data_IF_186645528597
#
_entry.id   IF_186645528597
#
_cell.length_a   1.000
_cell.length_b   1.000
_cell.length_c   1.000
_cell.angle_alpha   90.00
_cell.angle_beta   90.00
_cell.angle_gamma   90.00
#
_symmetry.space_group_name_H-M   'P 1'
#
loop_
_entity.id
_entity.type
_entity.pdbx_description
1 polymer ?
#
# COMPACT_ATOMS: atom_id res chain seq x y z
N UNK A 1 -3.66 6.28 -20.16
CA UNK A 1 -2.59 6.68 -19.34
C UNK A 1 -1.31 5.24 -20.04
N UNK A 2 -0.54 5.23 -20.23
CA UNK A 2 0.54 4.52 -20.49
C UNK A 2 1.87 4.61 -19.32
N UNK A 3 1.30 3.37 -18.18
CA UNK A 3 2.09 2.67 -17.07
C UNK A 3 2.19 1.97 -16.93
N UNK A 4 2.88 1.55 -16.29
CA UNK A 4 3.06 0.58 -15.30
C UNK A 4 2.60 0.07 -14.29
N UNK A 5 1.63 -1.27 -14.35
CA UNK A 5 0.75 -1.10 -13.56
C UNK A 5 1.54 -1.66 -11.92
N UNK A 6 1.31 -1.28 -10.75
CA UNK A 6 2.03 -1.98 -9.58
C UNK A 6 1.21 -2.21 -8.06
N UNK A 7 1.01 -3.39 -8.14
CA UNK A 7 0.61 -3.55 -6.55
C UNK A 7 1.58 -3.80 -5.51
N UNK A 8 1.67 -2.75 -4.36
CA UNK A 8 2.34 -2.91 -3.28
C UNK A 8 1.54 -3.56 -2.01
N UNK A 9 2.08 -4.26 -1.39
CA UNK A 9 1.49 -5.12 -0.42
C UNK A 9 2.86 -5.70 0.16
N UNK A 10 2.48 -6.06 1.83
CA UNK A 10 3.79 -5.97 2.91
C UNK A 10 3.52 -7.68 3.07
N UNK A 11 4.46 -8.14 3.94
CA UNK A 11 5.20 -9.31 4.21
C UNK A 11 6.34 -9.38 5.16
N UNK A 12 5.73 -9.54 6.56
CA UNK A 12 4.56 -10.32 7.34
C UNK A 12 3.11 -9.34 7.12
N UNK A 13 1.83 -9.95 7.06
CA UNK A 13 1.07 -8.88 6.96
C UNK A 13 1.34 -7.60 8.45
N UNK A 14 1.16 -6.61 8.53
CA UNK A 14 1.12 -5.28 9.43
C UNK A 14 0.13 -5.71 10.79
N UNK A 15 -0.31 -6.27 10.79
CA UNK A 15 -1.01 -6.94 11.97
C UNK A 15 -0.39 -7.90 12.41
N UNK A 16 0.40 -8.96 11.57
CA UNK A 16 1.11 -9.85 12.52
C UNK A 16 2.17 -9.70 13.07
N UNK A 17 3.00 -8.90 12.27
CA UNK A 17 3.96 -7.93 12.99
C UNK A 17 3.28 -7.07 14.29
N UNK A 18 2.65 -6.33 14.30
CA UNK A 18 2.10 -5.45 15.28
C UNK A 18 1.42 -5.74 16.39
N UNK A 19 0.52 -6.44 15.59
CA UNK A 19 -0.47 -7.29 16.73
C UNK A 19 -0.57 -8.75 16.72
N UNK A 20 0.37 -9.36 16.66
CA UNK A 20 0.22 -11.00 16.41
C UNK A 20 -1.49 -11.59 16.80
N UNK A 21 -1.74 -11.30 18.34
CA UNK A 21 -3.07 -11.99 18.85
C UNK A 21 -4.43 -11.40 18.41
N UNK A 22 -4.12 -9.98 17.73
CA UNK A 22 -5.49 -9.68 16.84
C UNK A 22 -5.27 -9.86 15.53
N UNK A 23 -4.28 -10.33 14.64
CA UNK A 23 -4.27 -10.91 13.41
C UNK A 23 -5.03 -11.89 12.63
N UNK A 24 -5.90 -11.55 11.70
CA UNK A 24 -6.68 -12.59 11.09
C UNK A 24 -5.92 -13.68 10.59
N UNK A 25 -6.83 -14.72 10.79
CA UNK A 25 -6.13 -15.64 10.03
C UNK A 25 -6.00 -15.68 8.59
N UNK A 26 -4.70 -15.94 7.60
CA UNK A 26 -4.72 -15.72 6.48
C UNK A 26 -5.88 -16.30 5.69
N UNK A 27 -6.00 -15.73 4.74
CA UNK A 27 -6.67 -16.53 3.47
C UNK A 27 -6.12 -17.11 2.77
N UNK A 28 -5.08 -17.06 2.12
CA UNK A 28 -3.81 -16.98 1.31
C UNK A 28 -2.24 -17.37 1.79
N UNK A 29 -1.62 -18.18 1.64
CA UNK A 29 -0.52 -18.04 2.27
C UNK A 29 0.36 -16.77 1.02
N UNK A 30 2.07 -16.59 1.29
CA UNK A 30 2.53 -15.77 0.55
C UNK A 30 2.58 -16.00 -0.98
N UNK A 31 3.16 -16.94 -1.02
CA UNK A 31 3.33 -18.03 -2.26
C UNK A 31 1.81 -17.96 -3.37
N UNK A 32 0.62 -18.21 -2.48
CA UNK A 32 -0.60 -18.29 -3.29
C UNK A 32 -1.06 -16.94 -3.78
N UNK A 33 -0.84 -15.69 -2.55
CA UNK A 33 -0.77 -14.58 -3.20
C UNK A 33 -0.30 -14.26 -4.09
N UNK A 34 1.08 -14.71 -4.05
CA UNK A 34 2.08 -14.03 -5.44
C UNK A 34 1.46 -14.57 -6.69
N UNK A 35 1.31 -15.79 -6.69
CA UNK A 35 0.09 -16.90 -8.11
C UNK A 35 -0.77 -16.47 -8.37
N UNK A 36 -1.76 -15.71 -7.49
CA UNK A 36 -3.28 -14.71 -7.30
C UNK A 36 -2.85 -13.70 -8.85
N UNK A 37 -2.10 -12.89 -7.96
CA UNK A 37 -1.84 -11.70 -8.41
C UNK A 37 -1.24 -11.94 -10.04
N UNK A 38 -0.31 -12.78 -9.57
CA UNK A 38 0.48 -13.34 -11.19
C UNK A 38 -0.59 -13.85 -12.55
N UNK A 39 -1.58 -14.43 -12.04
CA UNK A 39 -2.50 -14.72 -12.93
C UNK A 39 -3.45 -13.57 -13.04
N UNK A 40 -3.34 -11.93 -13.33
CA UNK A 40 -4.21 -10.80 -13.16
C UNK A 40 -2.91 -10.09 -14.16
N UNK A 41 -4.12 -9.05 -14.46
CA UNK A 41 -2.61 -7.98 -15.81
C UNK A 41 -2.22 -6.71 -14.98
N UNK A 42 -1.55 -7.46 -13.87
CA UNK A 42 -0.31 -6.04 -12.90
C UNK A 42 0.61 -6.86 -13.77
N UNK A 43 1.56 -5.46 -14.05
CA UNK A 43 2.57 -5.64 -14.59
C UNK A 43 3.28 -6.10 -13.31
N UNK A 44 3.47 -5.65 -12.05
CA UNK A 44 4.73 -5.49 -10.99
C UNK A 44 3.84 -6.07 -9.33
N UNK A 45 4.24 -6.59 -9.36
CA UNK A 45 4.05 -6.57 -7.65
C UNK A 45 5.11 -6.44 -6.51
N UNK A 46 5.35 -5.62 -5.50
CA UNK A 46 6.06 -5.06 -5.12
C UNK A 46 5.67 -5.81 -3.45
N UNK A 47 6.49 -6.61 -2.47
CA UNK A 47 6.61 -6.65 -1.46
C UNK A 47 7.12 -5.78 -0.77
N UNK A 48 6.64 -4.91 0.26
CA UNK A 48 7.83 -4.58 1.01
C UNK A 48 7.79 -5.34 2.76
N UNK A 49 8.87 -5.50 2.76
CA UNK A 49 9.00 -6.31 4.22
C UNK A 49 8.36 -5.18 5.07
N UNK A 50 7.75 -5.72 5.85
CA UNK A 50 6.97 -5.20 7.11
C UNK A 50 7.74 -5.84 8.48
N UNK A 51 8.68 -4.37 8.86
CA UNK A 51 9.93 -4.56 9.96
C UNK A 51 9.27 -3.47 11.06
N UNK A 52 10.12 -3.08 11.45
CA UNK A 52 10.11 -2.13 13.02
C UNK A 52 10.77 -0.52 11.99
N UNK A 53 11.24 -0.51 11.17
CA UNK A 53 11.85 0.63 10.42
C UNK A 53 10.27 0.57 9.59
N UNK A 54 9.62 -0.11 8.82
CA UNK A 54 8.42 0.46 7.49
C UNK A 54 7.61 0.84 8.71
N UNK A 55 7.25 0.20 10.15
CA UNK A 55 6.48 0.51 10.72
C UNK A 55 6.89 1.87 11.83
N UNK A 56 7.85 2.40 11.63
CA UNK A 56 7.64 3.62 12.40
C UNK A 56 8.28 4.94 11.03
N UNK A 57 7.96 4.55 9.59
CA UNK A 57 7.92 5.59 8.48
C UNK A 57 6.69 6.64 8.45
N UNK A 58 6.84 7.76 8.97
CA UNK A 58 5.82 8.83 8.92
C UNK A 58 5.38 8.60 7.28
N UNK A 59 3.97 8.42 7.37
CA UNK A 59 2.91 8.96 5.99
C UNK A 59 3.89 9.54 5.01
N UNK A 60 4.21 11.04 5.75
CA UNK A 60 5.38 12.00 4.52
C UNK A 60 6.60 11.07 4.05
N UNK A 61 7.01 10.57 4.50
CA UNK A 61 8.06 9.97 4.01
C UNK A 61 7.96 8.44 3.55
N UNK A 62 6.90 7.90 3.59
CA UNK A 62 6.20 6.66 3.08
C UNK A 62 5.79 7.54 1.94
N UNK A 63 5.16 8.73 1.55
CA UNK A 63 4.86 9.24 0.09
C UNK A 63 6.09 9.54 -0.47
N UNK A 64 6.96 10.62 -0.22
CA UNK A 64 7.69 11.37 -0.64
C UNK A 64 9.30 10.07 -0.90
N UNK A 65 9.37 9.30 -0.12
CA UNK A 65 10.67 7.98 -0.13
C UNK A 65 10.07 7.23 -1.20
N UNK A 66 8.66 6.52 -1.14
CA UNK A 66 8.19 5.03 -1.27
C UNK A 66 7.20 5.54 -2.99
N UNK A 67 6.63 6.23 -2.80
CA UNK A 67 5.39 6.29 -3.65
C UNK A 67 5.95 7.26 -4.84
N UNK A 68 6.63 8.17 -4.38
CA UNK A 68 7.15 9.39 -5.44
C UNK A 68 8.69 9.15 -6.07
N UNK A 69 9.55 8.85 -5.05
CA UNK A 69 11.06 9.02 -5.43
C UNK A 69 11.36 7.29 -5.79
N UNK A 70 10.96 6.18 -4.88
CA UNK A 70 11.20 4.76 -5.72
C UNK A 70 9.93 4.12 -6.79
N UNK A 71 9.21 4.76 -6.86
CA UNK A 71 7.82 4.11 -7.58
C UNK A 71 7.67 4.96 -8.70
N UNK A 72 7.37 6.24 -8.52
CA UNK A 72 7.43 7.39 -9.09
C UNK A 72 5.57 7.27 -9.45
N UNK A 73 4.89 7.29 -8.80
CA UNK A 73 3.32 6.81 -9.04
C UNK A 73 2.92 8.07 -9.79
N UNK A 74 2.36 8.10 -10.57
CA UNK A 74 1.40 9.10 -11.03
C UNK A 74 -0.18 8.62 -10.88
N UNK A 75 -0.67 7.73 -10.76
CA UNK A 75 -2.14 7.71 -10.27
C UNK A 75 -1.53 6.66 -9.18
N UNK A 76 -2.31 6.63 -7.91
CA UNK A 76 -2.78 5.72 -7.08
C UNK A 76 -4.29 5.73 -6.56
N UNK A 77 -4.25 4.32 -5.94
CA UNK A 77 -5.54 3.64 -5.77
C UNK A 77 -5.46 2.74 -4.87
N UNK A 78 -6.71 3.35 -3.97
CA UNK A 78 -6.61 2.87 -2.51
C UNK A 78 -8.54 2.42 -2.54
N UNK A 79 -8.10 1.44 -1.33
CA UNK A 79 -9.25 1.05 -0.61
C UNK A 79 -10.22 2.31 0.18
N UNK A 80 -11.62 2.56 0.34
CA UNK A 80 -11.56 3.76 1.20
C UNK A 80 -11.68 3.93 2.91
N UNK A 81 -10.51 2.47 3.16
CA UNK A 81 -10.22 1.76 4.31
C UNK A 81 -9.06 2.34 4.87
N UNK A 82 -8.00 2.63 3.43
CA UNK A 82 -6.84 3.08 3.39
C UNK A 82 -6.07 3.60 4.86
N UNK A 83 -5.14 2.98 5.38
CA UNK A 83 -4.54 4.02 6.31
C UNK A 83 -3.01 3.35 6.24
N UNK A 84 -2.13 4.39 6.44
CA UNK A 84 -0.72 4.23 6.43
C UNK A 84 0.26 5.25 7.57
N UNK A 85 1.40 4.54 7.50
CA UNK A 85 2.69 5.40 8.26
C UNK A 85 2.43 4.94 9.58
N UNK A 86 3.57 5.32 10.41
CA UNK A 86 3.41 5.45 11.94
C UNK A 86 2.03 6.07 12.56
N UNK A 87 1.64 5.21 13.25
CA UNK A 87 0.44 5.56 14.37
C UNK A 87 -0.51 5.00 13.37
N UNK A 88 -0.87 5.15 11.96
CA UNK A 88 -2.27 5.49 10.79
C UNK A 88 -2.15 7.07 10.80
N UNK A 89 -0.40 7.71 10.64
CA UNK A 89 -1.04 9.24 10.25
C UNK A 89 -1.12 9.47 9.03
N UNK A 90 -1.29 8.59 7.70
CA UNK A 90 -1.68 8.44 6.80
C UNK A 90 -3.17 7.73 6.37
N UNK A 91 -3.98 8.54 6.13
CA UNK A 91 -5.38 8.35 5.45
C UNK A 91 -5.90 8.89 4.01
N UNK A 92 -7.08 8.82 3.66
CA UNK A 92 -7.22 9.20 2.47
C UNK A 92 -7.26 10.27 2.41
N UNK A 93 -7.42 11.51 3.56
CA UNK A 93 -7.78 12.60 3.44
C UNK A 93 -6.19 13.37 3.26
N UNK A 94 -5.18 12.92 3.79
CA UNK A 94 -4.10 12.94 3.81
C UNK A 94 -3.47 12.43 2.50
N UNK A 95 -3.47 11.50 1.71
CA UNK A 95 -3.54 11.32 0.38
C UNK A 95 -3.68 12.50 -0.60
N UNK A 96 -5.29 12.94 -0.35
CA UNK A 96 -5.73 14.08 -1.28
C UNK A 96 -5.17 15.31 -1.11
N UNK A 97 -4.61 15.49 0.06
CA UNK A 97 -3.61 16.65 0.39
C UNK A 97 -2.33 16.36 -0.42
N UNK A 98 -1.97 15.36 -0.26
CA UNK A 98 -0.44 15.13 -0.90
C UNK A 98 -0.59 14.87 -2.75
N UNK A 99 -1.96 14.81 -2.88
CA UNK A 99 -2.36 14.62 -4.20
C UNK A 99 -2.15 15.77 -5.13
N UNK A 100 -2.70 17.36 -3.93
CA UNK A 100 -3.09 18.54 -4.63
C UNK A 100 -1.46 19.09 -4.59
N UNK A 101 -0.94 18.26 -4.03
CA UNK A 101 0.74 19.41 -3.60
C UNK A 101 1.98 18.72 -4.29
N UNK A 102 1.75 17.35 -4.75
CA UNK A 102 2.58 16.37 -5.54
C UNK A 102 1.96 16.34 -6.83
N UNK A 103 2.75 15.11 -7.76
CA UNK A 103 2.39 15.48 -9.66
C UNK A 103 1.83 13.59 -9.93
N UNK A 104 0.52 13.49 -9.03
CA UNK A 104 -0.12 12.30 -8.81
C UNK A 104 -1.77 12.43 -8.39
N UNK A 105 -2.67 11.55 -9.43
CA UNK A 105 -3.83 11.53 -8.82
C UNK A 105 -4.17 10.25 -8.01
N UNK A 106 -4.72 10.29 -7.16
CA UNK A 106 -5.64 9.68 -6.26
C UNK A 106 -7.70 9.11 -6.92
N UNK A 107 -7.54 8.29 -6.75
CA UNK A 107 -8.77 7.08 -6.82
C UNK A 107 -9.11 6.20 -5.79
N UNK A 108 -10.25 6.52 -5.01
CA UNK A 108 -10.58 5.77 -4.00
C UNK A 108 -11.54 4.90 -4.54
N UNK A 109 -11.66 3.38 -3.98
CA UNK A 109 -12.64 2.55 -4.39
C UNK A 109 -13.12 2.03 -3.13
N UNK A 110 -14.80 2.28 -3.87
CA UNK A 110 -15.67 1.59 -2.75
C UNK A 110 -16.05 0.33 -2.08
N UNK A 111 -16.27 -0.51 -1.27
CA UNK A 111 -16.32 -1.74 -1.53
C UNK A 111 -17.22 -2.44 -2.21
N UNK A 112 -16.87 -3.57 -2.73
CA UNK A 112 -17.50 -4.01 -3.23
C UNK A 112 -18.11 -5.16 -2.54
N UNK A 113 -19.91 -5.12 -3.18
CA UNK A 113 -21.27 -6.22 -2.38
C UNK A 113 -21.25 -7.13 -2.76
#
# INVERSE_FOLDING_TARGET
MNGTSVVVTFEPHPLHFLMPEKAPLRLNTPEEKVRLLAASCIDILVILKFDQELANLSADKFVQDILIGKLGVRCLIVGYDYAFGRDRQGDIHFLQQQADRNDFTLEVLEPIR
#
